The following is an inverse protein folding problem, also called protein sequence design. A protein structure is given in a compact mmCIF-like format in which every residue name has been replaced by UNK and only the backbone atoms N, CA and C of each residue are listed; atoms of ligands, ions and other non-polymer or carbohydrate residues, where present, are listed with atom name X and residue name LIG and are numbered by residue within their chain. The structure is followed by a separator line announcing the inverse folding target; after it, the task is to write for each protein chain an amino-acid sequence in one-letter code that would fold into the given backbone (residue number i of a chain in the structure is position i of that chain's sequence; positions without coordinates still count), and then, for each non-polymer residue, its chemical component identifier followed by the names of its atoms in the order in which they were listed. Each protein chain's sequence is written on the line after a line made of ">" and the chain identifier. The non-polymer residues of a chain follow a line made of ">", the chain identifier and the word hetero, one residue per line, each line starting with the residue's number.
data_IF_671713244581
#
_entry.id   IF_671713244581
#
_cell.length_a   1.000
_cell.length_b   1.000
_cell.length_c   1.000
_cell.angle_alpha   90.00
_cell.angle_beta   90.00
_cell.angle_gamma   90.00
#
_symmetry.space_group_name_H-M   'P 1'
#
loop_
_entity.id
_entity.type
_entity.pdbx_description
1 polymer ?
#
# COMPACT_ATOMS: atom_id res chain seq x y z
N UNK A 1 -22.05 -10.42 16.01
CA UNK A 1 -20.37 -10.86 15.59
C UNK A 1 -20.21 -11.08 13.88
N UNK A 2 -19.38 -9.85 13.65
CA UNK A 2 -19.66 -10.16 11.53
C UNK A 2 -18.93 -11.35 11.12
N UNK A 3 -19.33 -12.33 10.43
CA UNK A 3 -18.37 -13.33 9.89
C UNK A 3 -18.50 -12.85 8.97
N UNK A 4 -16.49 -12.46 8.72
CA UNK A 4 -16.02 -12.36 7.76
C UNK A 4 -15.77 -13.54 6.90
N UNK A 5 -16.22 -14.04 5.58
CA UNK A 5 -15.87 -14.88 4.66
C UNK A 5 -14.41 -15.43 5.30
N UNK A 6 -14.18 -16.66 5.16
CA UNK A 6 -13.16 -16.86 5.57
C UNK A 6 -12.06 -16.81 4.37
N UNK A 7 -12.33 -16.48 3.20
CA UNK A 7 -11.20 -16.28 1.94
C UNK A 7 -10.76 -14.81 1.72
N UNK A 8 -11.46 -14.05 2.42
CA UNK A 8 -10.78 -12.74 2.38
C UNK A 8 -9.91 -12.10 3.68
N UNK A 9 -9.99 -13.32 4.83
CA UNK A 9 -8.69 -13.62 5.94
C UNK A 9 -8.18 -14.12 5.81
N UNK A 10 -7.44 -14.99 4.74
CA UNK A 10 -6.35 -15.43 4.62
C UNK A 10 -5.32 -14.81 4.71
N UNK A 11 -4.54 -14.74 5.87
CA UNK A 11 -3.18 -13.80 6.30
C UNK A 11 -2.52 -13.90 5.12
N UNK A 12 -1.61 -12.79 4.47
CA UNK A 12 -1.11 -12.49 3.39
C UNK A 12 0.14 -14.10 3.63
N UNK A 13 0.53 -14.24 5.21
CA UNK A 13 1.51 -14.87 5.34
C UNK A 13 1.35 -16.28 4.66
N UNK A 14 0.59 -16.84 3.95
CA UNK A 14 0.00 -18.24 3.68
C UNK A 14 0.23 -18.33 2.10
N UNK A 15 0.31 -16.79 1.28
CA UNK A 15 0.38 -17.19 -0.64
C UNK A 15 1.99 -16.42 -0.68
N UNK A 16 2.56 -15.96 -0.13
CA UNK A 16 3.22 -14.45 -1.21
C UNK A 16 3.79 -13.95 0.11
N UNK A 17 5.01 -14.55 0.95
CA UNK A 17 5.32 -13.14 1.83
C UNK A 17 6.13 -12.22 1.48
N UNK A 18 5.76 -11.33 0.69
CA UNK A 18 5.81 -10.02 -0.48
C UNK A 18 7.59 -9.58 0.34
N UNK A 19 7.92 -9.61 1.37
CA UNK A 19 9.13 -9.57 1.89
C UNK A 19 9.60 -10.39 2.59
N UNK A 20 9.44 -11.89 2.20
CA UNK A 20 9.95 -13.31 2.47
C UNK A 20 11.69 -12.94 2.60
N UNK A 21 12.10 -12.21 2.36
CA UNK A 21 13.78 -11.91 3.02
C UNK A 21 14.20 -11.09 3.93
N UNK A 22 13.17 -10.27 4.21
CA UNK A 22 13.61 -9.81 5.66
C UNK A 22 13.41 -10.45 7.24
N UNK A 23 12.39 -12.19 7.05
CA UNK A 23 11.93 -12.42 7.96
C UNK A 23 13.05 -13.24 8.87
N UNK A 24 13.90 -13.23 8.92
CA UNK A 24 15.07 -14.63 9.39
C UNK A 24 16.26 -13.64 10.43
N UNK A 25 15.75 -12.75 11.29
CA UNK A 25 16.63 -12.25 12.63
C UNK A 25 15.82 -12.48 13.50
N UNK A 26 14.98 -13.55 13.74
CA UNK A 26 15.01 -14.22 15.09
C UNK A 26 15.99 -14.87 15.79
N UNK A 27 17.32 -14.48 16.54
CA UNK A 27 17.77 -14.61 17.59
C UNK A 27 18.92 -13.25 18.29
N UNK A 28 17.90 -12.59 19.12
CA UNK A 28 18.30 -11.42 20.05
C UNK A 28 17.55 -10.76 20.34
N UNK A 29 16.90 -11.05 21.97
CA UNK A 29 15.60 -10.11 22.61
C UNK A 29 15.34 -8.34 22.13
N UNK A 30 15.62 -7.67 20.91
CA UNK A 30 15.66 -6.50 20.79
C UNK A 30 14.24 -6.35 19.29
N UNK A 31 13.91 -7.54 18.78
CA UNK A 31 13.07 -7.73 17.51
C UNK A 31 12.24 -6.64 18.09
N UNK A 32 12.50 -5.31 17.78
CA UNK A 32 11.59 -4.19 17.19
C UNK A 32 11.03 -5.05 15.67
N UNK A 33 9.62 -5.57 15.61
CA UNK A 33 9.00 -6.24 14.85
C UNK A 33 9.10 -5.49 13.20
N UNK A 34 10.06 -5.30 12.03
CA UNK A 34 9.73 -4.51 11.10
C UNK A 34 8.58 -4.37 10.17
N UNK A 35 8.23 -6.09 10.63
CA UNK A 35 7.04 -6.32 9.89
C UNK A 35 5.85 -6.38 10.71
N UNK A 36 4.45 -6.28 10.39
CA UNK A 36 3.19 -6.10 10.83
C UNK A 36 2.65 -7.82 10.84
N UNK A 37 2.19 -8.32 12.21
CA UNK A 37 2.29 -9.66 12.00
C UNK A 37 0.55 -10.00 11.21
N UNK A 38 -0.36 -8.40 11.29
CA UNK A 38 -0.98 -9.22 11.08
C UNK A 38 -1.51 -9.66 9.31
N UNK A 39 -0.47 -8.59 8.68
CA UNK A 39 -0.43 -8.44 7.48
C UNK A 39 0.84 -8.72 6.69
N UNK A 40 1.84 -8.78 7.43
CA UNK A 40 3.28 -9.43 6.91
C UNK A 40 4.23 -8.43 5.82
N UNK A 41 3.19 -7.06 6.17
CA UNK A 41 3.78 -5.84 5.31
C UNK A 41 4.87 -4.90 6.05
N UNK A 42 6.34 -4.18 6.09
CA UNK A 42 6.52 -3.01 6.56
C UNK A 42 5.80 -2.23 7.62
N UNK A 43 6.35 -2.50 8.96
CA UNK A 43 5.79 -0.97 9.65
C UNK A 43 6.10 -0.06 9.07
N UNK A 44 5.30 1.34 9.68
CA UNK A 44 5.51 2.57 8.91
C UNK A 44 6.69 3.04 9.19
N UNK A 45 7.47 2.91 10.48
CA UNK A 45 9.00 2.88 10.50
C UNK A 45 9.99 2.89 9.34
N UNK A 46 9.66 1.31 9.46
CA UNK A 46 10.72 0.29 8.44
C UNK A 46 10.44 0.52 6.79
N UNK A 47 9.31 1.10 6.66
CA UNK A 47 9.31 1.67 5.59
C UNK A 47 9.63 2.97 5.19
N UNK A 48 9.62 3.84 5.86
CA UNK A 48 10.50 5.20 6.07
C UNK A 48 12.06 5.41 5.99
N UNK A 49 12.34 4.41 6.68
CA UNK A 49 13.78 3.59 6.36
C UNK A 49 13.86 3.27 4.84
N UNK A 50 13.47 2.42 4.67
CA UNK A 50 13.35 1.67 3.05
C UNK A 50 13.10 2.72 2.38
N UNK A 51 12.58 3.34 1.99
CA UNK A 51 12.17 5.01 1.18
C UNK A 51 13.39 6.09 1.54
N UNK A 52 13.86 6.33 2.29
CA UNK A 52 15.27 7.03 2.75
C UNK A 52 16.39 6.21 2.03
N UNK A 53 16.73 5.12 2.00
CA UNK A 53 17.55 4.33 1.75
C UNK A 53 17.33 4.37 -0.06
N UNK A 54 16.14 4.04 -0.32
CA UNK A 54 15.95 3.60 -1.86
C UNK A 54 16.05 5.84 -2.32
N UNK A 55 15.92 6.24 -1.62
CA UNK A 55 15.82 7.90 -2.04
C UNK A 55 17.77 7.70 -2.37
N UNK A 56 18.60 7.76 -1.47
CA UNK A 56 20.00 7.54 -1.32
C UNK A 56 20.50 7.14 -1.94
N UNK A 57 20.30 5.47 -2.76
CA UNK A 57 21.03 4.98 -3.69
C UNK A 57 20.61 6.07 -5.01
N UNK A 58 19.18 5.67 -4.92
CA UNK A 58 18.80 6.50 -6.40
C UNK A 58 19.53 7.69 -6.69
N UNK A 59 20.14 8.39 -6.19
CA UNK A 59 20.43 9.50 -6.17
C UNK A 59 22.31 9.46 -6.76
N UNK A 60 22.64 8.47 -5.91
CA UNK A 60 24.18 7.48 -5.82
C UNK A 60 24.78 6.81 -7.22
N UNK A 61 23.23 6.35 -7.54
CA UNK A 61 23.87 5.01 -8.70
C UNK A 61 22.89 5.95 -9.64
N UNK A 62 22.04 6.75 -9.86
CA UNK A 62 21.49 7.52 -11.03
C UNK A 62 19.77 6.15 -11.12
N UNK A 63 20.07 5.95 -10.20
CA UNK A 63 18.38 4.88 -10.08
C UNK A 63 16.98 5.45 -10.12
N UNK A 64 15.44 4.56 -10.15
CA UNK A 64 14.47 5.68 -10.21
C UNK A 64 13.62 4.08 -9.71
N UNK A 65 12.71 5.14 -9.12
CA UNK A 65 11.43 4.13 -8.22
C UNK A 65 10.29 5.04 -7.95
N UNK A 66 9.27 4.48 -7.89
CA UNK A 66 8.03 5.26 -7.88
C UNK A 66 7.39 4.79 -6.51
N UNK A 67 6.97 5.83 -5.88
CA UNK A 67 5.98 5.72 -4.67
C UNK A 67 4.86 6.02 -4.61
N UNK A 68 3.87 4.68 -4.89
CA UNK A 68 2.18 5.09 -4.60
C UNK A 68 1.77 4.75 -3.22
N UNK A 69 1.05 5.86 -2.58
CA UNK A 69 0.46 5.89 -1.40
C UNK A 69 -1.60 5.38 -2.08
N UNK A 70 -1.60 4.34 -1.33
CA UNK A 70 -2.89 3.73 -1.54
C UNK A 70 -3.98 3.77 -0.37
N UNK A 71 -5.20 4.40 -0.02
CA UNK A 71 -6.65 4.19 0.74
C UNK A 71 -7.30 3.73 0.33
N UNK A 72 -8.43 3.00 1.11
CA UNK A 72 -9.07 2.49 0.53
C UNK A 72 -10.47 3.43 1.03
N UNK A 73 -11.34 3.74 0.04
CA UNK A 73 -12.40 5.05 0.31
C UNK A 73 -13.79 4.28 0.67
N UNK A 74 -13.52 4.27 2.50
CA UNK A 74 -14.93 4.33 3.72
C UNK A 74 -15.18 4.98 3.61
N UNK A 75 -16.48 4.82 3.52
CA UNK A 75 -17.49 5.75 4.21
C UNK A 75 -17.54 5.82 5.74
N UNK A 76 -18.00 7.27 6.29
CA UNK A 76 -17.88 7.26 8.09
C UNK A 76 -19.04 6.26 8.70
N UNK A 77 -19.94 6.02 8.32
CA UNK A 77 -20.56 4.46 8.98
C UNK A 77 -19.86 3.10 8.68
N UNK A 78 -19.08 2.80 7.90
CA UNK A 78 -18.47 1.81 7.95
C UNK A 78 -17.04 1.56 8.21
N UNK A 79 -16.75 3.11 8.54
CA UNK A 79 -15.02 3.00 9.46
C UNK A 79 -14.89 1.77 10.37
N UNK A 80 -15.60 1.49 10.84
CA UNK A 80 -15.58 -0.20 11.97
C UNK A 80 -14.95 -1.23 11.02
N UNK A 81 -14.91 -1.08 9.81
CA UNK A 81 -14.34 -2.55 8.73
C UNK A 81 -13.28 -1.87 8.16
N UNK A 82 -12.62 -0.38 8.44
CA UNK A 82 -11.35 -0.40 7.88
C UNK A 82 -10.06 -1.44 8.63
N UNK A 83 -9.79 -1.95 9.15
CA UNK A 83 -8.74 -2.77 9.60
C UNK A 83 -9.01 -3.80 8.69
N UNK A 84 -10.29 -4.69 8.69
CA UNK A 84 -10.44 -5.85 7.22
C UNK A 84 -10.48 -5.44 6.38
N UNK A 85 -10.67 -4.01 5.63
CA UNK A 85 -10.69 -3.66 4.46
C UNK A 85 -9.19 -3.29 4.43
N UNK A 86 -7.92 -3.17 5.31
CA UNK A 86 -6.44 -2.79 4.99
C UNK A 86 -6.54 -4.12 4.86
N UNK A 87 -6.29 -5.10 5.68
CA UNK A 87 -6.22 -6.67 5.10
C UNK A 87 -6.32 -6.97 3.85
N UNK A 88 -8.02 -6.52 3.38
CA UNK A 88 -8.28 -7.08 1.78
C UNK A 88 -7.07 -6.27 0.55
N UNK A 89 -6.86 -5.38 1.05
CA UNK A 89 -5.84 -4.04 0.19
C UNK A 89 -4.48 -4.71 0.20
N UNK A 90 -4.11 -4.91 1.48
CA UNK A 90 -2.71 -5.59 1.52
C UNK A 90 -3.00 -6.99 0.69
N UNK A 91 -3.70 -7.84 0.62
CA UNK A 91 -3.49 -9.08 -0.67
C UNK A 91 -3.60 -8.59 -1.79
N UNK A 92 -4.36 -7.78 -2.08
CA UNK A 92 -4.40 -7.23 -3.57
C UNK A 92 -3.46 -6.74 -4.20
N UNK A 93 -2.48 -5.96 -2.95
CA UNK A 93 -1.98 -5.09 -3.92
C UNK A 93 -0.54 -6.32 -3.75
N UNK A 94 -0.30 -7.33 -2.74
CA UNK A 94 0.57 -8.40 -2.63
C UNK A 94 0.67 -8.98 -4.11
N UNK A 95 -0.51 -9.30 -4.26
CA UNK A 95 -0.61 -10.28 -5.93
C UNK A 95 -0.29 -9.54 -6.86
N UNK A 96 -0.54 -8.31 -7.26
CA UNK A 96 -0.23 -7.41 -8.47
C UNK A 96 1.38 -6.69 -8.27
N UNK A 97 1.42 -6.34 -7.54
CA UNK A 97 3.16 -6.60 -7.32
C UNK A 97 4.33 -7.25 -7.64
N UNK A 98 5.36 -6.74 -8.00
CA UNK A 98 6.95 -7.75 -8.19
C UNK A 98 7.14 -8.14 -6.22
N UNK A 99 7.85 -9.33 -5.90
CA UNK A 99 8.62 -9.97 -4.67
C UNK A 99 9.87 -9.20 -4.73
N UNK A 100 10.06 -8.18 -5.53
CA UNK A 100 11.29 -7.08 -5.19
C UNK A 100 10.50 -5.83 -4.95
N UNK A 101 9.52 -5.37 -4.72
CA UNK A 101 9.04 -4.12 -4.90
C UNK A 101 8.24 -4.25 -3.18
N UNK A 102 8.67 -3.05 -2.63
CA UNK A 102 8.57 -3.02 -1.23
C UNK A 102 6.83 -2.42 -0.38
N UNK A 103 6.64 -3.31 0.18
CA UNK A 103 5.14 -2.75 0.68
C UNK A 103 5.32 -2.20 2.08
N UNK A 104 4.60 -1.20 2.61
CA UNK A 104 4.36 -0.74 4.02
C UNK A 104 3.13 -0.73 4.53
N UNK A 105 2.41 -0.35 5.99
CA UNK A 105 1.70 0.23 6.35
C UNK A 105 1.81 1.90 6.49
N UNK A 106 1.02 2.31 6.38
CA UNK A 106 0.84 3.65 6.20
C UNK A 106 -0.58 4.08 7.51
N UNK A 107 -0.13 4.96 8.38
CA UNK A 107 -1.12 5.92 9.22
C UNK A 107 -2.81 5.75 8.60
N UNK A 108 -2.74 6.40 7.23
CA UNK A 108 -3.78 6.73 6.42
C UNK A 108 -3.62 5.01 5.03
N UNK A 109 -3.59 3.84 5.38
CA UNK A 109 -3.45 3.23 4.23
C UNK A 109 -1.88 2.26 3.96
N UNK A 110 -1.49 1.96 2.66
CA UNK A 110 -0.66 1.25 2.38
C UNK A 110 0.21 2.19 1.65
N UNK A 111 1.93 2.29 1.62
CA UNK A 111 2.96 2.87 0.94
C UNK A 111 3.30 1.73 -0.08
N UNK A 112 3.85 2.06 -1.32
CA UNK A 112 4.67 0.86 -2.70
C UNK A 112 5.35 1.93 -2.58
N UNK A 113 6.24 0.98 -2.35
CA UNK A 113 7.90 1.32 -3.59
C UNK A 113 8.00 0.67 -4.83
N UNK A 114 7.83 1.15 -5.80
CA UNK A 114 8.00 0.42 -7.56
C UNK A 114 9.22 0.59 -7.45
N UNK A 115 9.92 -0.39 -6.92
CA UNK A 115 11.50 -0.28 -7.69
C UNK A 115 11.95 -0.65 -9.10
N UNK A 116 12.93 0.48 -9.58
CA UNK A 116 13.00 0.20 -11.26
C UNK A 116 12.09 0.55 -12.32
N UNK A 117 10.50 0.96 -11.88
CA UNK A 117 9.23 1.45 -11.78
C UNK A 117 9.31 2.88 -12.47
N UNK A 118 9.46 3.39 -14.04
CA UNK A 118 8.95 4.15 -14.27
C UNK A 118 7.71 4.99 -14.02
N UNK A 119 7.21 6.30 -14.24
CA UNK A 119 5.74 6.86 -14.02
C UNK A 119 5.25 6.29 -15.06
N UNK A 120 5.06 5.70 -16.32
CA UNK A 120 3.98 5.58 -17.16
C UNK A 120 3.84 3.98 -16.44
N UNK A 121 4.48 3.27 -15.84
CA UNK A 121 4.18 2.30 -15.78
C UNK A 121 3.90 1.72 -14.41
N UNK A 122 4.72 2.58 -13.05
CA UNK A 122 3.80 2.95 -12.01
C UNK A 122 2.22 3.29 -12.04
N UNK A 123 1.49 4.20 -12.91
CA UNK A 123 0.25 4.45 -13.15
C UNK A 123 -0.33 3.26 -13.73
N UNK A 124 0.10 1.97 -14.58
CA UNK A 124 -0.37 0.97 -14.87
C UNK A 124 -0.55 0.57 -13.99
N UNK A 125 0.40 0.20 -12.92
CA UNK A 125 0.26 -0.72 -11.47
C UNK A 125 -0.62 0.10 -10.52
N UNK A 126 -1.20 1.14 -10.53
CA UNK A 126 -1.96 1.90 -9.41
C UNK A 126 -3.39 1.74 -9.99
N UNK A 127 -3.52 1.88 -11.30
CA UNK A 127 -5.01 1.33 -12.00
C UNK A 127 -5.33 0.10 -11.79
N UNK A 128 -4.72 -0.82 -12.05
CA UNK A 128 -4.63 -2.43 -12.04
C UNK A 128 -5.13 -2.87 -10.55
N UNK A 129 -4.56 -2.09 -9.69
CA UNK A 129 -4.95 -2.46 -8.41
C UNK A 129 -6.04 -1.59 -7.74
N UNK A 130 -6.59 -0.35 -8.36
CA UNK A 130 -7.84 0.55 -8.14
C UNK A 130 -8.91 -0.55 -9.08
N UNK A 131 -9.07 -0.75 -9.97
CA UNK A 131 -9.32 -1.86 -10.38
C UNK A 131 -9.70 -3.28 -10.00
N UNK A 132 -9.04 -3.47 -9.34
CA UNK A 132 -8.82 -5.03 -8.27
C UNK A 132 -9.94 -4.74 -7.37
N UNK A 133 -9.57 -3.69 -6.66
CA UNK A 133 -10.65 -3.18 -5.04
C UNK A 133 -12.03 -3.27 -5.47
N UNK A 134 -12.24 -2.67 -6.83
CA UNK A 134 -13.82 -2.33 -7.19
C UNK A 134 -14.48 -3.96 -7.72
N UNK A 135 -13.84 -5.04 -7.87
CA UNK A 135 -14.12 -6.03 -7.89
C UNK A 135 -14.21 -6.67 -6.64
N UNK A 136 -13.77 -6.42 -5.50
CA UNK A 136 -14.24 -7.32 -4.17
C UNK A 136 -15.47 -6.69 -3.75
N UNK A 137 -16.37 -7.56 -3.61
CA UNK A 137 -18.06 -7.13 -2.53
C UNK A 137 -17.24 -7.57 -1.20
N UNK A 138 -17.18 -6.64 -0.53
CA UNK A 138 -17.04 -6.42 1.34
C UNK A 138 -18.35 -6.86 2.25
N UNK A 139 -18.56 -8.04 2.82
CA UNK A 139 -19.52 -8.64 3.03
C UNK A 139 -19.28 -8.07 5.01
N UNK A 140 -20.21 -6.95 5.44
CA UNK A 140 -20.39 -6.25 6.48
C UNK A 140 -21.17 -7.29 7.92
N UNK A 141 -21.54 -8.61 6.72
CA UNK A 141 -22.72 -9.11 7.78
C UNK A 141 -23.86 -10.04 7.05
N UNK A 142 -24.95 -10.96 7.47
CA UNK A 142 -26.04 -11.34 7.26
C UNK A 142 -26.87 -10.58 6.81
N UNK A 143 -26.92 -9.63 7.39
CA UNK A 143 -27.89 -7.59 7.36
C UNK A 143 -28.01 -7.43 6.51
N UNK A 144 -26.53 -7.28 6.09
CA UNK A 144 -26.04 -5.70 5.25
C UNK A 144 -25.86 -5.80 3.53
N UNK A 145 -26.20 -5.49 2.50
CA UNK A 145 -25.75 -5.38 1.61
C UNK A 145 -23.86 -5.29 1.28
N UNK A 146 -23.19 -6.51 0.58
CA UNK A 146 -21.77 -5.65 0.41
C UNK A 146 -21.42 -4.75 0.16
N UNK A 147 -20.29 -4.43 0.71
CA UNK A 147 -19.86 -2.59 0.54
C UNK A 147 -19.19 -3.05 -1.13
N UNK A 148 -18.94 -2.43 -2.20
CA UNK A 148 -18.11 -2.00 -3.19
C UNK A 148 -16.85 -1.15 -2.72
N UNK A 149 -15.87 -2.04 -2.46
CA UNK A 149 -14.73 -1.21 -2.05
C UNK A 149 -14.34 -0.01 -3.26
N UNK A 150 -13.79 1.13 -3.30
CA UNK A 150 -13.29 1.78 -4.11
C UNK A 150 -11.92 2.31 -3.72
N UNK A 151 -10.97 3.13 -4.45
CA UNK A 151 -9.85 3.12 -3.73
C UNK A 151 -8.68 4.71 -4.15
N UNK A 152 -8.46 5.03 -3.14
CA UNK A 152 -7.84 6.78 -3.80
C UNK A 152 -6.33 6.27 -4.26
N UNK A 153 -5.74 7.16 -4.69
CA UNK A 153 -4.32 6.35 -5.23
C UNK A 153 -2.98 8.13 -5.25
N UNK A 154 -1.98 7.90 -4.54
CA UNK A 154 -1.10 9.21 -4.60
C UNK A 154 -0.18 8.69 -5.54
N UNK A 155 0.43 9.15 -6.62
CA UNK A 155 1.90 8.52 -7.26
C UNK A 155 2.50 9.73 -7.38
N UNK A 156 4.20 8.80 -7.38
CA UNK A 156 5.22 9.96 -7.18
C UNK A 156 6.27 8.61 -7.76
N UNK A 157 6.99 9.77 -8.45
CA UNK A 157 8.43 9.32 -9.03
C UNK A 157 9.55 9.96 -8.98
N UNK A 158 10.76 9.49 -8.33
CA UNK A 158 12.00 9.73 -7.98
C UNK A 158 12.57 9.56 -9.37
N UNK A 159 13.69 10.16 -9.78
CA UNK A 159 13.94 11.91 -9.39
C UNK A 159 12.75 12.67 -9.67
N UNK A 160 11.89 12.54 -10.63
CA UNK A 160 10.69 13.47 -11.53
C UNK A 160 10.09 14.62 -10.03
N UNK A 161 9.59 13.78 -9.68
CA UNK A 161 8.50 14.68 -8.77
C UNK A 161 9.13 14.80 -7.09
N UNK A 162 10.51 14.07 -7.17
CA UNK A 162 11.56 15.05 -5.80
C UNK A 162 12.73 14.42 -5.54
N UNK A 163 13.62 14.72 -5.21
CA UNK A 163 14.68 14.43 -4.83
C UNK A 163 15.02 13.63 -3.33
N UNK A 164 14.05 14.01 -2.76
CA UNK A 164 14.35 13.76 -1.32
C UNK A 164 13.25 12.75 -0.75
N UNK A 165 13.28 11.37 0.33
CA UNK A 165 12.12 11.30 0.57
C UNK A 165 10.75 11.79 1.10
N UNK A 166 11.22 13.43 1.80
CA UNK A 166 10.50 13.89 2.50
C UNK A 166 9.54 14.93 1.21
N UNK A 167 10.22 15.33 0.44
CA UNK A 167 9.67 15.84 -0.89
C UNK A 167 9.11 15.04 -1.29
N UNK A 168 9.41 12.91 -1.75
CA UNK A 168 8.43 12.70 -2.37
C UNK A 168 6.93 11.96 -1.61
N UNK A 169 7.36 12.30 -0.11
CA UNK A 169 6.43 11.48 0.64
C UNK A 169 5.25 12.80 0.89
N UNK A 170 5.08 13.68 0.97
CA UNK A 170 4.61 15.38 0.88
C UNK A 170 4.06 15.15 -0.19
N UNK A 171 4.28 14.97 -1.25
CA UNK A 171 4.03 15.19 -2.65
C UNK A 171 2.82 14.07 -2.88
N UNK A 172 3.08 12.75 -2.80
CA UNK A 172 2.14 11.49 -2.61
C UNK A 172 1.01 11.54 -1.87
N UNK A 173 1.27 12.33 -0.40
CA UNK A 173 0.16 12.45 0.88
C UNK A 173 -0.93 13.56 0.20
N UNK A 174 -0.63 14.74 -0.63
CA UNK A 174 -1.24 15.56 -1.20
C UNK A 174 -2.19 15.14 -2.10
N UNK A 175 -1.28 14.30 -3.14
CA UNK A 175 -1.85 13.83 -4.64
C UNK A 175 -3.01 12.65 -3.85
N UNK A 176 -2.72 11.93 -2.53
CA UNK A 176 -3.79 10.94 -2.17
C UNK A 176 -4.89 11.60 -1.97
N UNK A 177 -5.01 13.14 -0.55
CA UNK A 177 -5.98 13.44 -0.32
C UNK A 177 -6.42 13.89 -1.59
N UNK A 178 -6.33 14.83 -2.14
CA UNK A 178 -6.53 15.32 -3.45
C UNK A 178 -7.64 14.24 -4.29
N UNK A 179 -7.02 13.20 -4.41
CA UNK A 179 -8.01 12.11 -4.96
C UNK A 179 -8.96 11.39 -4.71
N UNK A 180 -8.98 11.55 -2.55
CA UNK A 180 -10.21 11.53 -2.03
C UNK A 180 -11.17 12.53 -1.77
N UNK A 181 -10.38 13.76 -1.79
CA UNK A 181 -11.71 15.20 -1.46
C UNK A 181 -12.63 15.22 -3.57
N UNK A 182 -11.94 14.90 -4.64
CA UNK A 182 -12.06 14.61 -5.67
C UNK A 182 -13.27 14.09 -5.81
N UNK A 183 -13.94 12.79 -4.46
CA UNK A 183 -14.90 11.84 -4.95
C UNK A 183 -13.90 10.58 -4.26
N UNK A 184 -12.91 10.47 -4.52
CA UNK A 184 -12.55 9.04 -4.43
C UNK A 184 -12.36 8.49 -5.75
N UNK A 185 -11.62 6.88 -5.42
CA UNK A 185 -11.88 5.94 -6.78
C UNK A 185 -11.27 6.35 -7.84
N UNK A 186 -9.71 7.34 -7.48
CA UNK A 186 -8.83 7.53 -8.82
C UNK A 186 -7.19 7.28 -8.50
N UNK A 187 -6.47 7.77 -9.29
CA UNK A 187 -5.16 7.59 -9.20
C UNK A 187 -4.74 9.52 -9.80
N UNK A 188 -4.45 9.93 -8.51
CA UNK A 188 -3.54 11.61 -8.82
C UNK A 188 -2.16 11.14 -9.12
N UNK A 189 -1.59 12.08 -10.22
CA UNK A 189 -0.03 12.28 -10.16
C UNK A 189 0.15 13.86 -10.79
N UNK A 190 1.45 14.36 -10.64
CA UNK A 190 2.03 15.10 -11.02
C UNK A 190 2.27 14.97 -12.57
N UNK A 191 1.74 16.17 -13.09
CA UNK A 191 1.96 16.11 -14.61
C UNK A 191 3.38 16.00 -15.08
#
# INVERSE_FOLDING_TARGET
>A
MATISRDVLTPVASKRTVNAGFGAWEKGGWAVSLLDPATGLFQYEAFLHLLLRETGRGTRYRDFFTLCLFKADVAPEDAQFEPAIEVALSTRVAELIRSTDIVGRFPTGLGVLLLHTGHTEALGVAERVRAAMRRIEFRRGPDLPPLQLTLSVGVVSFPRDGQTSTTLLTRARRYLEQARQGGGDKVIHGS
#
